data_IF_443747832192
#
_entry.id   IF_443747832192
#
_cell.length_a   1.000
_cell.length_b   1.000
_cell.length_c   1.000
_cell.angle_alpha   90.00
_cell.angle_beta   90.00
_cell.angle_gamma   90.00
#
_symmetry.space_group_name_H-M   'P 1'
#
loop_
_entity.id
_entity.type
_entity.pdbx_description
1 polymer ?
#
# COMPACT_ATOMS: atom_id res chain seq x y z
N UNK A 1 5.44 -8.92 20.22
CA UNK A 1 5.40 -10.08 19.99
C UNK A 1 3.57 -10.27 20.45
N UNK A 2 2.23 -10.43 19.57
CA UNK A 2 1.05 -10.57 21.07
C UNK A 2 1.55 -11.87 21.58
N UNK A 3 1.37 -11.87 22.83
CA UNK A 3 1.49 -12.81 24.20
C UNK A 3 0.05 -13.13 24.24
N UNK A 4 -0.99 -12.83 23.41
CA UNK A 4 -2.06 -14.00 24.05
C UNK A 4 -3.05 -13.43 22.30
N UNK A 5 -3.96 -14.38 21.85
CA UNK A 5 -4.43 -14.57 20.39
C UNK A 5 -5.56 -13.55 20.29
N UNK A 6 -6.01 -12.99 21.62
CA UNK A 6 -7.04 -11.85 21.12
C UNK A 6 -6.25 -10.48 20.93
N UNK A 7 -5.08 -10.66 21.36
CA UNK A 7 -3.99 -9.14 21.34
C UNK A 7 -3.38 -8.91 19.48
N UNK A 8 -4.05 -9.77 18.78
CA UNK A 8 -3.74 -9.09 17.61
C UNK A 8 -4.35 -7.83 17.07
N UNK A 9 -3.75 -7.21 16.51
CA UNK A 9 -3.74 -5.54 16.15
C UNK A 9 -2.73 -4.58 17.38
N UNK A 10 -2.63 -5.22 18.41
CA UNK A 10 -2.22 -4.54 19.46
C UNK A 10 -0.52 -3.81 19.67
N UNK A 11 0.27 -4.97 18.64
CA UNK A 11 1.12 -4.44 18.57
C UNK A 11 1.59 -2.80 17.53
N UNK A 12 2.60 -2.31 18.26
CA UNK A 12 2.57 -1.04 16.98
C UNK A 12 2.78 -1.23 15.30
N UNK A 13 1.57 -0.36 14.73
CA UNK A 13 1.83 -0.52 13.14
C UNK A 13 2.40 0.44 12.63
N UNK A 14 3.11 0.53 11.43
CA UNK A 14 2.74 1.50 10.73
C UNK A 14 2.34 1.42 9.43
N UNK A 15 1.53 2.56 9.37
CA UNK A 15 0.24 2.45 7.69
C UNK A 15 1.49 2.76 6.34
N UNK A 16 1.03 1.80 5.49
CA UNK A 16 2.54 1.99 4.17
C UNK A 16 1.39 2.62 3.23
N UNK A 17 0.13 2.20 3.18
CA UNK A 17 -1.14 3.15 1.98
C UNK A 17 -1.84 3.65 3.12
N UNK A 18 -2.40 4.55 3.00
CA UNK A 18 -3.64 4.96 3.34
C UNK A 18 -5.02 5.48 2.27
N UNK A 19 -5.90 5.09 2.63
CA UNK A 19 -7.20 5.20 1.58
C UNK A 19 -7.37 6.89 1.48
N UNK A 20 -7.52 6.64 0.65
CA UNK A 20 -8.26 8.59 -0.41
C UNK A 20 -9.52 7.82 -1.65
N UNK A 21 -9.95 9.18 -2.27
CA UNK A 21 -11.22 9.33 -2.61
C UNK A 21 -9.94 8.95 -4.62
N UNK A 22 -11.14 8.53 -5.51
CA UNK A 22 -11.01 8.10 -6.78
C UNK A 22 -10.83 9.78 -7.28
N UNK A 23 -9.61 9.93 -7.73
CA UNK A 23 -8.96 10.61 -8.93
C UNK A 23 -9.92 11.18 -9.96
N UNK A 24 -9.99 12.06 -10.59
CA UNK A 24 -10.49 12.56 -12.13
C UNK A 24 -9.74 13.20 -12.88
N UNK A 25 -9.11 12.00 -14.08
CA UNK A 25 -9.96 10.56 -14.22
C UNK A 25 -9.28 9.43 -13.15
N UNK A 26 -10.26 8.36 -13.05
CA UNK A 26 -9.95 7.40 -12.31
C UNK A 26 -8.57 6.74 -12.69
N UNK A 27 -7.83 6.60 -13.82
CA UNK A 27 -6.78 6.09 -14.47
C UNK A 27 -5.64 6.99 -13.65
N UNK A 28 -5.36 8.14 -13.26
CA UNK A 28 -4.78 9.17 -12.87
C UNK A 28 -3.74 8.02 -11.50
N UNK A 29 -2.71 8.58 -11.88
CA UNK A 29 -1.49 8.18 -10.47
C UNK A 29 -0.94 9.42 -9.59
N UNK A 30 -0.93 9.50 -8.85
CA UNK A 30 -0.35 10.27 -7.68
C UNK A 30 0.85 10.45 -8.23
N UNK A 31 1.89 11.45 -7.30
CA UNK A 31 3.50 11.64 -7.41
C UNK A 31 4.09 10.47 -6.59
N UNK A 32 5.10 9.64 -6.81
CA UNK A 32 5.61 8.49 -6.63
C UNK A 32 6.15 8.73 -5.02
N UNK A 33 5.75 9.83 -4.54
CA UNK A 33 5.83 9.93 -3.39
C UNK A 33 4.99 10.34 -2.23
N UNK A 34 3.75 9.78 -2.98
CA UNK A 34 2.01 9.98 -2.26
C UNK A 34 1.60 8.36 -1.89
N UNK A 35 1.78 8.07 -0.80
CA UNK A 35 1.07 6.85 -0.37
C UNK A 35 -0.25 6.54 -0.12
N UNK A 36 -1.25 7.79 -0.71
CA UNK A 36 -2.65 7.35 -1.03
C UNK A 36 -3.17 6.47 -2.37
N UNK A 37 -4.17 5.78 -1.97
CA UNK A 37 -4.62 4.77 -2.90
C UNK A 37 -6.35 4.86 -2.47
N UNK A 38 -7.19 5.08 -3.53
CA UNK A 38 -8.63 4.55 -3.57
C UNK A 38 -8.98 3.49 -3.40
N UNK A 39 -10.03 2.91 -2.75
CA UNK A 39 -10.44 1.51 -2.57
C UNK A 39 -9.49 0.48 -2.72
N UNK A 40 -8.23 1.02 -1.79
CA UNK A 40 -7.41 -0.28 -1.47
C UNK A 40 -7.64 -2.02 -1.12
N UNK A 41 -7.59 -2.76 -1.84
CA UNK A 41 -8.15 -3.90 -1.67
C UNK A 41 -7.43 -5.13 -1.85
N UNK A 42 -6.90 -6.14 -1.00
CA UNK A 42 -5.61 -6.99 -0.93
C UNK A 42 -4.80 -6.42 -0.92
N UNK A 43 -3.41 -7.25 -0.69
CA UNK A 43 -2.20 -6.95 -0.61
C UNK A 43 -1.15 -8.10 -0.28
N UNK A 44 0.12 -7.86 -1.28
CA UNK A 44 1.07 -8.98 -1.56
C UNK A 44 2.67 -8.33 -1.24
N UNK A 45 2.48 -9.03 -0.24
CA UNK A 45 4.64 -8.90 0.24
C UNK A 45 5.21 -9.31 -0.55
N UNK A 46 5.77 -8.85 -1.46
CA UNK A 46 6.96 -9.42 -1.88
C UNK A 46 8.20 -10.17 -1.29
N UNK A 47 8.50 -11.33 -1.80
CA UNK A 47 9.12 -12.50 -1.57
C UNK A 47 10.87 -11.54 -1.10
N UNK A 48 11.37 -11.60 0.14
CA UNK A 48 12.60 -11.07 0.52
C UNK A 48 12.52 -9.49 1.03
N UNK A 49 11.24 -9.09 0.95
CA UNK A 49 10.60 -8.31 1.72
C UNK A 49 11.82 -8.18 3.48
N UNK A 50 11.49 -6.73 3.94
CA UNK A 50 12.20 -6.76 5.04
C UNK A 50 11.53 -5.94 6.13
N UNK A 51 11.12 -5.67 7.27
CA UNK A 51 10.80 -4.28 7.52
C UNK A 51 11.52 -3.08 7.24
N UNK A 52 12.74 -3.29 7.12
CA UNK A 52 13.73 -1.98 6.35
C UNK A 52 13.18 -1.73 5.01
N UNK A 53 12.82 -2.23 4.48
CA UNK A 53 12.79 -2.88 2.81
C UNK A 53 11.76 -3.36 2.57
N UNK A 54 10.25 -2.87 3.13
CA UNK A 54 9.10 -3.81 3.12
C UNK A 54 8.51 -3.00 1.46
N UNK A 55 8.52 -4.03 0.57
CA UNK A 55 7.91 -4.10 -0.90
C UNK A 55 6.80 -4.44 -1.02
N UNK A 56 5.51 -4.01 -1.10
CA UNK A 56 4.23 -4.16 -1.24
C UNK A 56 3.24 -4.14 -1.84
N UNK A 57 2.79 -5.00 -2.85
CA UNK A 57 2.12 -4.65 -3.57
C UNK A 57 0.33 -4.63 -3.52
N UNK A 58 -0.18 -3.47 -3.79
CA UNK A 58 -1.82 -3.25 -3.37
C UNK A 58 -2.54 -3.31 -4.61
N UNK A 59 -3.41 -3.87 -4.61
CA UNK A 59 -4.48 -3.85 -5.30
C UNK A 59 -5.60 -2.43 -5.18
N UNK A 60 -6.38 -2.25 -6.39
CA UNK A 60 -6.93 -0.70 -6.35
C UNK A 60 -7.93 -1.57 -7.82
N UNK A 61 -9.40 -1.49 -6.99
CA UNK A 61 -10.53 -1.71 -7.81
C UNK A 61 -11.73 -0.84 -7.93
N UNK A 62 -11.78 0.23 -9.23
CA UNK A 62 -13.52 0.67 -9.03
C UNK A 62 -14.47 0.35 -9.27
N UNK A 63 -15.09 -0.39 -7.95
CA UNK A 63 -16.35 -0.74 -8.36
C UNK A 63 -17.75 0.01 -8.43
N UNK A 64 -17.72 1.55 -8.61
CA UNK A 64 -18.75 2.27 -9.01
C UNK A 64 -19.13 2.19 -10.32
N UNK A 65 -18.22 1.88 -11.11
CA UNK A 65 -18.38 1.74 -12.74
C UNK A 65 -19.07 0.24 -12.83
N UNK A 66 -18.73 -0.19 -11.73
CA UNK A 66 -20.12 -1.94 -12.30
C UNK A 66 -18.97 -2.73 -12.79
N UNK A 67 -19.24 -2.49 -14.10
CA UNK A 67 -18.48 -3.71 -14.96
C UNK A 67 -17.05 -3.24 -15.98
N UNK A 68 -16.52 -2.17 -16.01
CA UNK A 68 -15.19 -1.69 -16.46
C UNK A 68 -14.59 -0.70 -15.14
N UNK A 69 -14.51 -0.49 -14.57
CA UNK A 69 -13.99 0.38 -12.95
C UNK A 69 -12.73 -0.50 -13.63
N UNK A 70 -11.78 0.52 -13.80
CA UNK A 70 -10.05 0.27 -13.74
C UNK A 70 -9.33 -0.19 -12.74
N UNK A 71 -9.47 -1.67 -12.43
CA UNK A 71 -8.26 -2.82 -12.10
C UNK A 71 -7.02 -2.63 -12.35
N UNK A 72 -6.34 -2.20 -11.19
CA UNK A 72 -4.91 -1.75 -11.02
C UNK A 72 -3.58 -2.46 -9.79
N UNK A 73 -2.71 -2.84 -10.11
CA UNK A 73 -2.04 -3.00 -8.91
C UNK A 73 -0.62 -2.42 -8.93
N UNK A 74 -0.26 -1.91 -7.63
CA UNK A 74 0.41 -0.41 -7.28
C UNK A 74 1.44 -1.41 -6.16
N UNK A 75 2.72 -0.86 -6.72
CA UNK A 75 3.68 -1.09 -5.53
C UNK A 75 4.18 -0.03 -4.57
N UNK A 76 4.37 0.02 -3.18
CA UNK A 76 4.83 0.95 -2.49
C UNK A 76 5.96 -0.12 -1.44
N UNK A 77 6.73 0.76 -1.17
CA UNK A 77 7.95 0.61 -0.34
C UNK A 77 7.99 1.50 0.75
N UNK A 78 8.60 0.91 1.61
CA UNK A 78 8.77 1.63 3.13
C UNK A 78 10.44 1.71 2.81
N UNK A 79 10.79 2.70 3.95
CA UNK A 79 12.23 3.55 3.45
C UNK A 79 13.24 2.94 1.75
N UNK A 80 12.25 3.80 0.93
CA UNK A 80 12.72 3.54 -0.30
C UNK A 80 14.38 4.73 -0.25
N UNK A 81 14.23 5.33 0.38
CA UNK A 81 15.39 5.91 0.22
C UNK A 81 16.09 6.07 1.95
N UNK A 82 16.95 5.17 1.65
CA UNK A 82 18.03 4.78 3.43
C UNK A 82 18.80 6.39 3.12
N UNK A 83 18.53 7.09 4.29
CA UNK A 83 19.75 8.37 4.52
C UNK A 83 21.01 7.63 4.88
N UNK A 84 21.79 6.52 4.89
CA UNK A 84 22.69 5.74 5.23
C UNK A 84 23.37 5.15 3.98
N UNK A 85 22.81 4.83 3.09
CA UNK A 85 22.90 4.41 1.89
C UNK A 85 23.88 5.70 0.80
N UNK A 86 25.04 5.82 0.34
CA UNK A 86 25.56 6.61 -0.23
C UNK A 86 24.87 6.71 -1.45
N UNK A 87 25.35 7.97 -1.93
CA UNK A 87 25.24 8.16 -3.37
C UNK A 87 25.64 7.30 -4.42
#
# INVERSE_FOLDING_TARGET
MAHHPTSLGAAPVTTVVRHDEWPEPAESLPPPYDNRLAQPYGGYISPGSTIDELRIFVSQWDTRARQNGPYRVIQFAVNPFKPWSDP
#
